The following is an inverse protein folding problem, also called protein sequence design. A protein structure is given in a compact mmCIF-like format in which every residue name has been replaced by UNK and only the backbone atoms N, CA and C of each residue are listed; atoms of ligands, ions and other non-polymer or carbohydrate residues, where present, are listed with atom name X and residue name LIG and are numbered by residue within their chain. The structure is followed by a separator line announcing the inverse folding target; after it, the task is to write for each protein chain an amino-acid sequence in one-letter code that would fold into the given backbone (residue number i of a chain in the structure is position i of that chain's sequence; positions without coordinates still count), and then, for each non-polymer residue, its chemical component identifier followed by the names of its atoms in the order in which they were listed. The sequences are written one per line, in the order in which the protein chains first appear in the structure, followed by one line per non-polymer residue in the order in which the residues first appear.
data_IF_085477508882
#
_entry.id   IF_085477508882
#
_cell.length_a   1.000
_cell.length_b   1.000
_cell.length_c   1.000
_cell.angle_alpha   90.00
_cell.angle_beta   90.00
_cell.angle_gamma   90.00
#
_symmetry.space_group_name_H-M   'P 1'
#
loop_
_entity.id
_entity.type
_entity.pdbx_description
1 polymer ?
#
# COMPACT_ATOMS: atom_id res chain seq x y z
N UNK A 1 -7.54 9.28 -15.73
CA UNK A 1 -6.85 8.07 -14.76
C UNK A 1 -6.50 6.91 -15.92
N UNK A 2 -5.32 6.33 -16.09
CA UNK A 2 -5.04 5.36 -16.91
C UNK A 2 -5.56 4.21 -16.23
N UNK A 3 -6.28 3.20 -16.77
CA UNK A 3 -6.54 1.95 -15.88
C UNK A 3 -6.51 0.84 -16.93
N UNK A 4 -5.59 -0.27 -15.38
CA UNK A 4 -5.12 -1.51 -16.69
C UNK A 4 -5.18 -2.40 -15.62
N UNK A 5 -5.40 -3.57 -16.35
CA UNK A 5 -5.96 -4.93 -15.54
C UNK A 5 -4.52 -5.70 -15.46
N UNK A 6 -3.98 -6.24 -14.63
CA UNK A 6 -2.73 -7.05 -14.17
C UNK A 6 -3.40 -8.52 -13.18
N UNK A 7 -2.76 -9.75 -13.78
CA UNK A 7 -3.27 -10.42 -13.41
C UNK A 7 -1.83 -11.27 -12.40
N UNK A 8 -2.19 -11.46 -11.26
CA UNK A 8 -0.88 -12.09 -10.51
C UNK A 8 -1.09 -13.73 -10.28
N UNK A 9 0.05 -14.27 -11.06
CA UNK A 9 -0.21 -16.11 -11.09
C UNK A 9 0.16 -16.64 -10.13
N UNK A 10 0.47 -15.71 -8.86
CA UNK A 10 0.52 -16.24 -7.40
C UNK A 10 0.39 -15.28 -6.33
N UNK A 11 0.17 -15.79 -5.33
CA UNK A 11 -0.44 -15.38 -4.08
C UNK A 11 1.27 -14.39 -3.81
N UNK A 12 0.53 -13.41 -3.39
CA UNK A 12 2.24 -12.46 -3.30
C UNK A 12 2.21 -12.24 -1.48
N UNK A 13 3.46 -11.94 -0.80
CA UNK A 13 2.96 -12.13 0.67
C UNK A 13 4.20 -10.54 0.82
N UNK A 14 3.64 -10.18 1.93
CA UNK A 14 3.96 -8.86 2.73
C UNK A 14 3.89 -9.01 4.06
N UNK A 15 5.01 -8.07 4.85
CA UNK A 15 5.22 -7.59 6.17
C UNK A 15 5.38 -6.25 6.25
N UNK A 16 4.31 -6.12 7.53
CA UNK A 16 4.09 -4.48 7.51
C UNK A 16 3.63 -4.29 8.57
N UNK A 17 3.36 -2.61 8.85
CA UNK A 17 3.02 -1.87 10.20
C UNK A 17 1.42 -1.43 9.85
N UNK A 18 0.58 -1.77 11.22
CA UNK A 18 -0.67 -1.26 10.74
C UNK A 18 -0.58 0.02 11.74
N UNK A 19 -1.15 0.48 11.04
CA UNK A 19 -1.46 2.33 11.21
C UNK A 19 -2.30 1.93 12.78
N UNK A 20 -1.49 2.92 13.76
CA UNK A 20 -2.38 3.17 15.08
C UNK A 20 -3.68 2.65 15.08
N UNK A 21 -4.45 4.25 13.94
CA UNK A 21 -5.69 4.67 14.38
C UNK A 21 -6.64 3.69 13.21
N UNK A 22 -7.81 3.94 13.45
CA UNK A 22 -8.90 3.72 12.36
C UNK A 22 -8.84 4.82 11.51
N UNK A 23 -8.69 5.01 10.05
CA UNK A 23 -8.64 6.21 9.47
C UNK A 23 -10.02 6.37 8.53
N UNK A 24 -10.55 7.15 7.92
CA UNK A 24 -11.34 7.48 6.99
C UNK A 24 -11.19 8.51 5.70
N UNK A 25 -12.18 8.51 4.58
CA UNK A 25 -11.61 8.88 4.17
C UNK A 25 -11.60 10.47 3.34
N UNK A 26 -12.40 11.54 4.51
CA UNK A 26 -12.12 12.62 4.74
C UNK A 26 -11.33 13.40 6.26
N UNK A 27 -10.41 12.41 7.15
CA UNK A 27 -9.54 12.38 8.01
C UNK A 27 -8.26 12.55 7.03
N UNK A 28 -7.48 14.13 7.73
CA UNK A 28 -6.13 14.26 7.28
C UNK A 28 -5.41 13.52 7.94
N UNK A 29 -4.23 12.60 7.60
CA UNK A 29 -3.38 11.73 8.38
C UNK A 29 -2.35 11.88 7.40
N UNK A 30 -1.55 12.06 8.69
CA UNK A 30 0.23 12.05 8.16
C UNK A 30 0.91 10.83 7.99
N UNK A 31 0.28 10.42 6.87
CA UNK A 31 1.23 8.76 6.33
C UNK A 31 2.69 8.82 5.97
N UNK A 32 3.02 10.59 5.59
CA UNK A 32 4.08 10.32 5.33
C UNK A 32 5.31 9.90 6.33
N UNK A 33 5.04 10.59 7.32
CA UNK A 33 5.61 9.75 9.13
C UNK A 33 5.59 8.88 9.67
N UNK A 34 4.08 8.28 9.29
CA UNK A 34 4.02 6.83 9.82
C UNK A 34 4.92 5.77 8.68
N UNK A 35 4.93 5.91 7.38
CA UNK A 35 5.62 5.54 6.41
C UNK A 35 7.68 5.65 6.75
N UNK A 36 8.10 7.18 7.81
CA UNK A 36 9.08 6.76 7.77
C UNK A 36 9.11 6.00 9.00
N UNK A 37 8.53 5.70 10.58
CA UNK A 37 8.29 5.07 11.43
C UNK A 37 8.45 3.78 10.51
N UNK A 38 7.55 3.08 9.78
CA UNK A 38 8.23 1.78 9.28
C UNK A 38 9.52 1.61 9.02
N UNK A 39 9.62 2.57 8.26
CA UNK A 39 10.88 1.98 7.42
C UNK A 39 11.90 2.21 8.23
N UNK A 40 12.28 2.75 8.98
CA UNK A 40 13.10 2.94 10.50
C UNK A 40 12.80 1.56 10.96
N UNK A 41 11.88 0.92 11.30
CA UNK A 41 11.74 0.19 12.40
C UNK A 41 11.86 -1.14 11.49
N UNK A 42 11.72 -1.19 10.06
CA UNK A 42 11.87 -2.60 9.38
C UNK A 42 13.60 -2.82 9.11
N UNK A 43 14.39 -1.66 9.04
CA UNK A 43 15.60 -2.13 8.32
C UNK A 43 16.42 -1.85 9.66
N UNK A 44 15.68 -1.92 11.13
CA UNK A 44 16.19 -2.30 12.15
C UNK A 44 15.53 -3.48 12.50
N UNK A 45 15.23 -4.40 11.62
CA UNK A 45 14.49 -5.99 12.63
C UNK A 45 15.20 -6.58 11.03
N UNK A 46 15.70 -8.09 11.88
CA UNK A 46 16.19 -9.10 10.63
C UNK A 46 15.20 -9.26 9.46
N UNK A 47 13.61 -9.29 9.38
CA UNK A 47 12.84 -9.50 8.45
C UNK A 47 13.52 -8.68 7.36
N UNK A 48 14.35 -7.49 7.20
CA UNK A 48 14.99 -7.04 6.31
C UNK A 48 15.75 -8.07 5.45
N UNK A 49 16.28 -9.11 5.81
CA UNK A 49 16.80 -9.83 5.12
C UNK A 49 16.01 -10.64 4.10
N UNK A 50 14.40 -10.78 4.07
CA UNK A 50 13.20 -11.49 3.34
C UNK A 50 13.11 -10.94 2.39
N UNK A 51 13.63 -9.28 2.05
CA UNK A 51 13.31 -8.79 0.56
C UNK A 51 14.15 -9.51 0.07
N UNK A 52 13.28 -10.04 -1.27
CA UNK A 52 13.64 -10.03 -2.41
C UNK A 52 14.15 -9.05 -3.54
N UNK A 53 12.20 -8.29 -3.40
CA UNK A 53 12.42 -7.48 -4.13
C UNK A 53 11.85 -6.03 -3.45
N UNK A 54 12.71 -5.05 -3.59
CA UNK A 54 12.12 -3.80 -2.27
C UNK A 54 10.65 -3.02 -3.23
N UNK A 55 9.58 -3.91 -3.36
CA UNK A 55 8.41 -3.64 -3.41
C UNK A 55 7.49 -2.95 -2.26
N UNK A 56 6.97 -2.54 -1.82
CA UNK A 56 6.68 -1.31 -1.05
C UNK A 56 4.75 -1.47 -1.06
N UNK A 57 3.53 -1.89 -0.50
CA UNK A 57 2.19 -1.57 -0.47
C UNK A 57 1.71 -1.13 0.48
N UNK A 58 1.10 0.56 0.44
CA UNK A 58 -0.16 0.58 1.26
C UNK A 58 -1.15 0.15 1.02
N UNK A 59 -1.91 -1.14 2.32
CA UNK A 59 -2.84 -1.65 1.86
C UNK A 59 -3.97 -0.96 3.13
N UNK A 60 -5.00 -1.22 1.98
CA UNK A 60 -6.25 -0.60 2.88
C UNK A 60 -7.06 -2.04 2.98
N UNK A 61 -7.49 -1.78 4.03
CA UNK A 61 -8.80 -3.07 4.29
C UNK A 61 -9.79 -1.94 4.70
N UNK A 62 -10.71 -2.40 4.05
CA UNK A 62 -12.43 -1.27 4.20
C UNK A 62 -13.13 -1.94 5.45
N UNK A 63 -14.17 -1.14 6.08
CA UNK A 63 -14.78 -1.85 7.00
C UNK A 63 -16.17 -1.37 6.64
N UNK A 64 -17.28 -2.40 6.50
CA UNK A 64 -18.70 -2.39 5.44
C UNK A 64 -19.81 -1.07 6.20
N UNK A 65 -19.11 -0.37 6.74
CA UNK A 65 -20.37 0.13 7.85
C UNK A 65 -20.23 2.10 7.46
N UNK A 66 -18.69 2.32 7.27
CA UNK A 66 -18.52 4.07 7.70
C UNK A 66 -17.51 4.57 6.85
N UNK A 67 -16.83 3.64 5.58
CA UNK A 67 -15.85 4.72 4.84
C UNK A 67 -14.56 4.63 5.75
N UNK A 68 -14.75 3.88 6.60
CA UNK A 68 -13.61 3.82 7.67
C UNK A 68 -12.67 2.52 7.15
N UNK A 69 -11.51 2.53 7.25
CA UNK A 69 -10.37 1.64 6.90
C UNK A 69 -9.14 1.26 7.74
N UNK A 70 -8.73 0.10 8.00
CA UNK A 70 -7.24 0.08 8.40
C UNK A 70 -6.36 0.14 7.24
N UNK A 71 -5.10 0.93 7.62
CA UNK A 71 -4.26 1.17 6.66
C UNK A 71 -2.61 -0.11 7.47
N UNK A 72 -2.38 -0.17 6.30
CA UNK A 72 -0.78 -0.82 6.52
C UNK A 72 -0.03 -0.45 5.65
N UNK A 73 1.64 -0.06 6.17
CA UNK A 73 2.57 0.03 5.31
C UNK A 73 3.45 -1.49 5.14
N UNK A 74 4.01 -1.93 4.14
CA UNK A 74 4.27 -3.30 4.35
C UNK A 74 5.32 -2.98 2.78
N UNK A 75 6.16 -4.00 3.11
CA UNK A 75 7.38 -4.49 1.65
C UNK A 75 6.67 -5.98 1.66
N UNK A 76 7.51 -6.55 0.12
CA UNK A 76 6.91 -7.19 -0.14
C UNK A 76 8.23 -8.66 0.67
N UNK A 77 7.64 -9.54 0.74
CA UNK A 77 8.77 -11.02 1.05
C UNK A 77 8.70 -12.22 0.08
N UNK A 78 10.14 -12.96 -0.01
CA UNK A 78 9.99 -14.12 -0.63
C UNK A 78 8.76 -15.20 0.24
N UNK A 79 9.05 -14.93 1.45
CA UNK A 79 8.43 -16.47 2.15
C UNK A 79 7.84 -15.20 4.19
N UNK A 80 6.92 -16.06 4.82
CA UNK A 80 6.80 -15.54 5.99
C UNK A 80 7.81 -16.32 6.75
N UNK A 81 8.76 -15.53 7.33
CA UNK A 81 9.88 -15.90 8.35
C UNK A 81 8.95 -15.69 9.80
N UNK A 82 9.90 -15.25 10.62
CA UNK A 82 9.46 -14.36 12.02
C UNK A 82 9.09 -13.35 11.65
N UNK A 83 8.63 -12.60 11.99
CA UNK A 83 7.95 -11.09 12.08
C UNK A 83 8.09 -10.31 13.07
N UNK A 84 8.25 -10.77 14.28
CA UNK A 84 9.03 -9.83 15.32
C UNK A 84 8.05 -8.23 15.36
N UNK A 85 6.75 -8.46 15.34
CA UNK A 85 5.71 -7.93 15.58
C UNK A 85 5.30 -6.93 14.73
N UNK A 86 5.44 -7.25 13.50
CA UNK A 86 5.32 -6.64 12.14
C UNK A 86 3.90 -7.94 11.45
N UNK A 87 3.32 -7.20 11.03
CA UNK A 87 1.62 -7.75 10.85
C UNK A 87 1.84 -8.81 9.44
N UNK A 88 1.22 -9.73 8.68
CA UNK A 88 1.27 -10.36 7.91
C UNK A 88 0.38 -10.21 7.09
N UNK A 89 0.88 -10.08 5.53
CA UNK A 89 -0.26 -9.32 4.91
C UNK A 89 -0.25 -10.39 3.52
N UNK A 90 -1.04 -10.96 2.64
CA UNK A 90 -1.19 -11.74 1.97
C UNK A 90 -2.14 -11.07 0.38
N UNK A 91 -1.88 -10.65 -0.73
CA UNK A 91 -2.16 -10.47 -1.72
C UNK A 91 -2.33 -11.21 -2.67
N UNK A 92 -4.07 -12.19 -2.47
CA UNK A 92 -3.87 -13.02 -3.36
C UNK A 92 -3.85 -13.30 -4.73
N UNK A 93 -3.33 -14.30 -5.34
CA UNK A 93 -3.35 -14.74 -7.00
C UNK A 93 -4.76 -14.10 -7.35
N UNK A 94 -5.19 -13.25 -8.73
CA UNK A 94 -6.03 -13.08 -9.38
C UNK A 94 -6.01 -11.85 -10.05
N UNK A 95 -6.71 -11.52 -10.85
CA UNK A 95 -7.33 -10.29 -11.60
C UNK A 95 -7.06 -8.73 -10.88
N UNK A 96 -6.54 -8.25 -10.95
CA UNK A 96 -6.29 -7.02 -10.48
C UNK A 96 -6.78 -5.53 -11.15
N UNK A 97 -7.68 -4.57 -10.99
CA UNK A 97 -7.71 -3.12 -11.62
C UNK A 97 -6.64 -2.36 -11.15
N UNK A 98 -5.41 -2.03 -11.98
CA UNK A 98 -4.69 -0.70 -11.71
C UNK A 98 -4.75 0.29 -12.37
N UNK A 99 -4.92 1.49 -11.40
CA UNK A 99 -4.29 2.52 -11.67
C UNK A 99 -3.53 3.63 -11.49
N UNK A 100 -2.72 4.38 -12.80
CA UNK A 100 -1.93 4.81 -13.40
C UNK A 100 -2.34 6.26 -11.78
N UNK A 101 -1.45 6.30 -10.68
CA UNK A 101 -2.01 7.38 -9.93
C UNK A 101 -0.38 8.44 -9.78
N UNK A 102 -1.13 9.59 -10.11
CA UNK A 102 -0.14 10.91 -10.19
C UNK A 102 0.50 10.89 -8.36
N UNK A 103 1.85 10.50 -8.59
CA UNK A 103 2.18 11.22 -6.68
C UNK A 103 1.73 11.97 -5.73
N UNK A 104 2.28 13.35 -6.88
CA UNK A 104 1.78 14.60 -6.33
C UNK A 104 0.75 15.06 -5.84
N UNK A 105 -0.29 14.44 -6.63
CA UNK A 105 -2.22 14.52 -6.19
C UNK A 105 -2.20 13.23 -6.01
N UNK A 106 -2.03 11.93 -5.09
CA UNK A 106 -2.37 11.06 -4.92
C UNK A 106 -3.92 10.77 -4.43
N UNK A 107 -3.97 11.90 -2.79
CA UNK A 107 -5.13 11.40 -2.19
C UNK A 107 -5.92 11.62 -3.08
N UNK A 108 -5.85 12.95 -3.57
CA UNK A 108 -7.43 13.28 -4.47
C UNK A 108 -7.54 12.43 -5.53
N UNK A 109 -5.84 11.59 -6.30
CA UNK A 109 -6.57 10.58 -7.22
C UNK A 109 -7.35 9.27 -6.72
N UNK A 110 -6.76 9.05 -5.48
CA UNK A 110 -7.00 7.54 -4.71
C UNK A 110 -8.46 7.79 -4.18
N UNK A 111 -9.36 8.97 -3.68
CA UNK A 111 -10.60 9.44 -3.72
C UNK A 111 -11.15 9.29 -5.15
N UNK A 112 -10.39 10.09 -5.95
CA UNK A 112 -11.54 9.65 -7.27
C UNK A 112 -11.75 8.56 -7.80
N UNK A 113 -10.71 7.44 -7.73
CA UNK A 113 -10.69 6.03 -7.82
C UNK A 113 -12.34 5.52 -7.25
N UNK A 114 -11.86 5.57 -5.92
CA UNK A 114 -13.06 5.12 -4.92
C UNK A 114 -14.07 5.56 -5.13
N UNK A 115 -14.20 6.67 -5.22
CA UNK A 115 -15.49 6.91 -5.60
C UNK A 115 -16.30 6.68 -6.59
N UNK A 116 -15.66 6.53 -7.85
CA UNK A 116 -15.98 6.03 -9.43
C UNK A 116 -16.67 4.36 -9.31
N UNK A 117 -16.38 3.57 -7.67
CA UNK A 117 -16.40 2.51 -7.64
C UNK A 117 -18.30 2.04 -7.42
N UNK A 118 -18.67 1.33 -8.22
CA UNK A 118 -20.48 0.92 -7.39
C UNK A 118 -20.19 0.92 -6.14
N UNK A 119 -19.52 -0.14 -5.63
CA UNK A 119 -19.02 -0.76 -4.52
C UNK A 119 -17.66 -0.70 -4.12
N UNK A 120 -17.33 -0.27 -2.68
CA UNK A 120 -15.95 -0.40 -2.13
C UNK A 120 -16.06 -2.10 -2.13
N UNK A 121 -14.62 -2.12 -2.61
CA UNK A 121 -14.03 -3.67 -2.45
C UNK A 121 -13.99 -3.79 -1.13
N UNK A 122 -13.00 -5.18 -0.80
CA UNK A 122 -12.64 -5.39 0.80
C UNK A 122 -11.88 -5.02 1.14
N UNK A 123 -10.50 -4.71 -0.22
CA UNK A 123 -9.43 -3.83 0.40
C UNK A 123 -8.89 -3.35 -0.96
N UNK A 124 -7.81 -2.14 -1.11
CA UNK A 124 -7.23 -1.72 -2.44
C UNK A 124 -5.53 -1.53 -1.46
N UNK A 125 -4.90 -1.56 -2.38
CA UNK A 125 -3.44 -1.31 -1.55
C UNK A 125 -3.07 -0.27 -2.96
N UNK A 126 -1.77 0.95 -2.53
CA UNK A 126 -1.18 1.99 -3.27
C UNK A 126 0.00 1.08 -3.38
N UNK A 127 0.44 0.55 -4.69
CA UNK A 127 1.72 -0.18 -5.13
C UNK A 127 2.82 0.81 -5.60
N UNK A 128 4.00 0.36 -4.91
CA UNK A 128 5.27 0.61 -5.08
C UNK A 128 6.55 -0.06 -5.20
N UNK A 129 6.58 -0.33 -6.70
CA UNK A 129 7.08 -0.77 -7.85
C UNK A 129 9.12 -0.26 -6.99
N UNK A 130 9.72 -1.65 -7.16
CA UNK A 130 11.25 -1.09 -6.50
C UNK A 130 12.11 0.15 -8.01
N UNK A 131 10.79 0.44 -8.73
CA UNK A 131 11.36 1.81 -9.58
C UNK A 131 10.87 2.70 -9.01
N UNK A 132 10.53 2.98 -8.28
CA UNK A 132 9.67 3.85 -7.56
C UNK A 132 10.66 4.76 -6.68
N UNK A 133 10.52 6.25 -7.34
CA UNK A 133 11.81 7.24 -6.49
C UNK A 133 10.86 8.36 -6.36
N UNK A 134 10.09 8.92 -5.03
CA UNK A 134 9.70 9.44 -4.78
C UNK A 134 9.94 10.82 -4.90
N UNK A 135 11.62 11.02 -5.19
CA UNK A 135 12.11 12.34 -5.06
C UNK A 135 11.86 12.74 -7.01
N UNK A 136 11.70 11.92 -7.82
CA UNK A 136 11.50 12.22 -9.34
C UNK A 136 10.18 12.19 -9.65
N UNK A 137 9.39 12.18 -9.07
CA UNK A 137 7.56 12.15 -9.00
C UNK A 137 7.22 13.87 -8.89
N UNK A 138 7.95 14.53 -7.36
CA UNK A 138 7.62 15.80 -7.26
C UNK A 138 8.03 16.59 -8.09
N UNK A 139 9.10 16.44 -9.62
CA UNK A 139 9.15 17.40 -10.77
C UNK A 139 7.57 17.53 -11.71
N UNK A 140 7.92 18.91 -11.81
CA UNK A 140 6.89 19.19 -12.84
C UNK A 140 7.57 18.81 -14.21
N UNK A 141 6.68 17.76 -15.02
CA UNK A 141 6.88 17.30 -16.31
C UNK A 141 7.29 18.50 -17.39
N UNK A 142 8.92 17.81 -17.53
CA UNK A 142 9.07 18.79 -18.62
C UNK A 142 8.69 18.95 -20.08
#
# INVERSE_FOLDING_TARGET
MKQKVKEFTRDRYFVGMKHPDLLSFHQSVDLPAFWTTFTERFYKSDICHLIDRKEAIGYISFLNESHSYEYYAACEVGEFGETDGFEKIVIPMGEYLFFDIRFADKESEITSVLESLDQLPDFCFEFYPETFNHEEEDLPFS
#
